data_IF_696970970888
#
_entry.id   IF_696970970888
#
_cell.length_a   1.000
_cell.length_b   1.000
_cell.length_c   1.000
_cell.angle_alpha   90.00
_cell.angle_beta   90.00
_cell.angle_gamma   90.00
#
_symmetry.space_group_name_H-M   'P 1'
#
loop_
_entity.id
_entity.type
_entity.pdbx_description
1 polymer ?
#
# COMPACT_ATOMS: atom_id res chain seq x y z
N UNK A 1 9.92 65.57 -30.04
CA UNK A 1 9.47 64.53 -30.74
C UNK A 1 9.49 63.31 -30.23
N UNK A 2 8.67 62.11 -29.99
CA UNK A 2 8.93 61.23 -30.17
C UNK A 2 10.32 60.29 -29.52
N UNK A 3 9.92 59.23 -28.76
CA UNK A 3 8.71 57.86 -28.23
C UNK A 3 9.41 57.61 -27.26
N UNK A 4 8.52 56.89 -26.28
CA UNK A 4 8.65 56.48 -25.53
C UNK A 4 8.48 54.44 -25.60
N UNK A 5 9.74 54.15 -25.41
CA UNK A 5 9.20 52.42 -25.51
C UNK A 5 9.08 51.56 -24.47
N UNK A 6 7.86 51.11 -24.04
CA UNK A 6 7.40 50.54 -22.53
C UNK A 6 8.28 49.05 -22.98
N UNK A 7 8.85 48.58 -21.61
CA UNK A 7 9.49 46.92 -22.04
C UNK A 7 8.25 46.72 -21.12
N UNK A 8 7.53 45.56 -21.47
CA UNK A 8 6.55 44.66 -21.01
C UNK A 8 7.58 43.18 -20.28
N UNK A 9 7.92 43.50 -19.17
CA UNK A 9 8.63 42.55 -18.10
C UNK A 9 7.14 41.40 -18.03
N UNK A 10 7.15 40.15 -18.52
CA UNK A 10 6.12 39.49 -18.34
C UNK A 10 6.93 38.14 -17.23
N UNK A 11 6.76 38.56 -15.75
CA UNK A 11 7.05 37.59 -15.03
C UNK A 11 6.37 36.48 -15.20
N UNK A 12 6.95 35.20 -15.95
CA UNK A 12 6.10 33.71 -15.43
C UNK A 12 6.69 33.16 -14.41
N UNK A 13 5.11 33.57 -13.55
CA UNK A 13 5.05 32.74 -12.33
C UNK A 13 5.20 31.39 -12.45
N UNK A 14 5.49 31.04 -11.75
CA UNK A 14 5.52 29.00 -12.02
C UNK A 14 3.90 28.97 -11.28
N UNK A 15 3.22 28.20 -12.37
CA UNK A 15 2.10 27.53 -11.72
C UNK A 15 2.73 26.27 -10.73
N UNK A 16 2.29 26.48 -9.97
CA UNK A 16 2.49 25.40 -8.95
C UNK A 16 0.76 24.88 -9.04
N UNK A 17 1.06 23.84 -9.58
CA UNK A 17 -0.05 22.55 -9.36
C UNK A 17 -0.71 21.84 -8.36
N UNK A 18 -0.97 22.57 -7.89
CA UNK A 18 -2.08 22.60 -6.70
C UNK A 18 -2.40 20.96 -6.74
N UNK A 19 -2.04 19.96 -6.93
CA UNK A 19 -2.75 18.71 -6.68
C UNK A 19 -3.23 18.82 -5.31
N UNK A 20 -4.46 18.78 -5.04
CA UNK A 20 -5.36 18.58 -4.31
C UNK A 20 -5.38 17.00 -4.08
N UNK A 21 -4.43 16.43 -2.69
CA UNK A 21 -4.61 15.25 -2.03
C UNK A 21 -6.10 15.28 -1.32
N UNK A 22 -7.14 15.09 -2.19
CA UNK A 22 -8.30 14.90 -1.05
C UNK A 22 -7.97 14.26 -0.34
N UNK A 23 -7.55 14.26 0.95
CA UNK A 23 -7.75 13.71 2.20
C UNK A 23 -8.87 13.81 2.74
N UNK A 24 -9.23 12.59 2.47
CA UNK A 24 -10.65 11.87 2.88
C UNK A 24 -10.61 12.19 4.76
N UNK A 25 -11.31 13.35 5.11
CA UNK A 25 -11.28 12.74 6.49
C UNK A 25 -11.99 11.83 6.70
N UNK A 26 -11.42 10.77 7.80
CA UNK A 26 -11.51 9.42 8.14
C UNK A 26 -13.43 9.13 8.40
N UNK A 27 -14.27 9.10 6.98
CA UNK A 27 -15.55 8.97 7.48
C UNK A 27 -16.19 8.38 8.46
N UNK A 28 -17.12 9.05 8.86
CA UNK A 28 -18.06 8.30 10.54
C UNK A 28 -18.36 7.61 9.97
N UNK A 29 -18.13 6.23 10.34
CA UNK A 29 -18.64 5.05 10.58
C UNK A 29 -20.21 5.01 10.76
N UNK A 30 -21.68 4.57 9.98
CA UNK A 30 -22.27 4.33 10.22
C UNK A 30 -22.41 2.93 11.05
N UNK A 31 -24.28 2.92 12.03
CA UNK A 31 -24.09 1.54 13.02
C UNK A 31 -24.16 0.11 11.96
N UNK A 32 -24.42 0.08 10.67
CA UNK A 32 -23.91 -1.48 10.25
C UNK A 32 -22.41 -0.99 9.83
N UNK A 33 -22.06 -0.63 9.18
CA UNK A 33 -20.40 -0.79 9.42
C UNK A 33 -19.86 -0.84 10.71
N UNK A 34 -20.09 -0.68 11.85
CA UNK A 34 -19.95 -0.42 12.95
C UNK A 34 -20.15 -1.98 13.49
N UNK A 35 -21.47 -2.26 13.17
CA UNK A 35 -21.77 -3.90 13.55
C UNK A 35 -20.71 -5.09 13.07
N UNK A 36 -20.61 -4.38 11.64
CA UNK A 36 -19.75 -5.18 10.77
C UNK A 36 -18.12 -5.55 11.27
N UNK A 37 -17.68 -3.74 11.87
CA UNK A 37 -16.19 -3.99 12.49
C UNK A 37 -16.32 -5.08 13.88
N UNK A 38 -17.46 -4.56 14.61
CA UNK A 38 -17.81 -5.51 16.02
C UNK A 38 -17.48 -7.47 15.30
N UNK A 39 -18.59 -7.87 14.74
CA UNK A 39 -18.39 -9.38 14.70
C UNK A 39 -17.08 -9.52 13.91
N UNK A 40 -16.89 -8.98 13.20
CA UNK A 40 -15.08 -9.22 12.11
C UNK A 40 -13.91 -9.43 13.63
N UNK A 41 -14.14 -8.05 14.43
CA UNK A 41 -12.77 -8.40 15.78
C UNK A 41 -13.27 -8.90 16.53
N UNK A 42 -14.53 -9.41 16.83
CA UNK A 42 -14.87 -10.73 17.90
C UNK A 42 -14.14 -11.95 17.23
N UNK A 43 -14.71 -12.11 15.82
CA UNK A 43 -14.11 -13.51 14.92
C UNK A 43 -13.01 -13.80 14.91
N UNK A 44 -11.69 -12.37 14.97
CA UNK A 44 -10.91 -12.67 14.31
C UNK A 44 -9.85 -13.07 15.34
N UNK A 45 -10.32 -12.69 16.70
CA UNK A 45 -9.77 -12.80 18.18
C UNK A 45 -9.28 -14.34 18.49
N UNK A 46 -10.02 -15.53 17.72
CA UNK A 46 -9.64 -17.19 16.94
C UNK A 46 -8.56 -16.82 16.40
N UNK A 47 -8.16 -15.62 15.77
CA UNK A 47 -6.68 -15.66 15.30
C UNK A 47 -5.75 -15.45 15.53
N UNK A 48 -5.28 -14.92 16.75
CA UNK A 48 -4.48 -13.82 16.93
C UNK A 48 -3.02 -14.92 17.49
N UNK A 49 -3.14 -15.88 17.64
CA UNK A 49 -2.13 -17.38 17.21
C UNK A 49 -1.78 -17.80 15.79
N UNK A 50 -1.53 -17.19 14.84
CA UNK A 50 -0.93 -17.77 13.73
C UNK A 50 -1.06 -19.47 13.71
N UNK A 51 -1.03 -20.59 14.61
CA UNK A 51 -1.57 -21.71 14.60
C UNK A 51 -2.62 -22.25 14.80
N UNK A 52 -3.58 -21.20 15.09
CA UNK A 52 -5.34 -21.19 14.91
C UNK A 52 -5.66 -20.99 14.02
N UNK A 53 -5.33 -19.80 12.80
CA UNK A 53 -4.81 -19.75 11.41
C UNK A 53 -5.07 -21.40 10.57
N UNK A 54 -3.98 -21.46 10.86
CA UNK A 54 -3.39 -22.49 9.87
C UNK A 54 -4.25 -23.56 10.26
N UNK A 55 -4.72 -23.82 11.52
CA UNK A 55 -5.45 -25.08 12.50
C UNK A 55 -6.79 -24.64 11.16
N UNK A 56 -7.29 -23.72 11.37
CA UNK A 56 -8.73 -23.03 10.82
C UNK A 56 -8.27 -23.34 8.89
N UNK A 57 -7.25 -23.50 8.44
CA UNK A 57 -7.25 -23.76 7.09
C UNK A 57 -6.78 -22.91 6.76
N UNK A 58 -6.60 -21.99 7.20
CA UNK A 58 -5.74 -20.57 6.71
C UNK A 58 -4.65 -20.63 5.97
N UNK A 59 -3.63 -20.33 4.73
CA UNK A 59 -2.77 -20.20 4.31
C UNK A 59 -1.27 -19.30 3.77
N UNK A 60 -0.28 -18.96 4.33
CA UNK A 60 0.48 -18.04 3.78
C UNK A 60 0.37 -17.43 2.25
N UNK A 61 0.36 -16.53 1.74
CA UNK A 61 0.34 -16.27 0.11
C UNK A 61 0.62 -15.06 0.01
N UNK A 62 1.88 -15.36 -1.21
CA UNK A 62 2.64 -13.92 -1.50
C UNK A 62 3.40 -13.52 -0.63
N UNK A 63 4.45 -12.26 -0.86
CA UNK A 63 5.25 -11.94 0.43
C UNK A 63 4.62 -10.75 1.11
N UNK A 64 5.05 -10.39 2.23
CA UNK A 64 5.22 -9.73 3.07
C UNK A 64 5.17 -8.06 2.59
N UNK A 65 3.71 -7.89 2.13
CA UNK A 65 3.77 -6.43 1.78
C UNK A 65 3.81 -5.42 2.52
N UNK A 66 4.68 -4.44 2.04
CA UNK A 66 4.95 -3.34 3.15
C UNK A 66 3.44 -2.36 3.44
N UNK A 67 2.61 -2.40 3.00
CA UNK A 67 1.33 -1.59 3.27
C UNK A 67 0.12 -2.58 3.58
N UNK A 68 0.21 -3.86 3.66
CA UNK A 68 -0.82 -4.58 3.95
C UNK A 68 -0.32 -6.20 4.40
N UNK A 69 0.92 -6.29 4.92
CA UNK A 69 1.93 -7.29 5.96
C UNK A 69 1.50 -8.85 4.99
N UNK A 70 1.73 -9.85 5.71
CA UNK A 70 1.35 -10.79 5.40
C UNK A 70 0.23 -11.49 5.17
N UNK A 71 -0.37 -11.47 3.63
CA UNK A 71 -1.79 -12.00 3.47
C UNK A 71 -1.90 -14.05 3.69
N UNK A 72 -3.08 -14.05 4.53
CA UNK A 72 -2.96 -15.87 4.84
C UNK A 72 -4.31 -15.89 4.31
N UNK A 73 -4.26 -16.79 3.25
CA UNK A 73 -5.79 -17.09 2.27
C UNK A 73 -6.16 -18.58 2.96
N UNK A 74 -7.76 -18.36 3.07
CA UNK A 74 -8.78 -19.78 3.39
C UNK A 74 -9.34 -19.81 1.80
N UNK A 75 -8.84 -20.78 1.00
CA UNK A 75 -8.87 -20.85 -0.39
C UNK A 75 -10.06 -21.54 -0.70
N UNK A 76 -11.26 -21.96 -0.17
CA UNK A 76 -12.56 -22.17 -0.11
C UNK A 76 -13.19 -21.32 -0.03
N UNK A 77 -13.42 -20.49 0.93
CA UNK A 77 -13.62 -19.22 0.74
C UNK A 77 -13.34 -18.01 -0.18
N UNK A 78 -11.89 -17.89 -0.42
CA UNK A 78 -11.37 -16.67 -1.47
C UNK A 78 -12.32 -16.85 -2.76
N UNK A 79 -12.81 -18.19 -3.26
CA UNK A 79 -13.21 -18.41 -4.19
C UNK A 79 -15.16 -18.87 -4.00
N UNK A 80 -15.73 -18.74 -3.00
CA UNK A 80 -17.12 -18.40 -2.92
C UNK A 80 -17.91 -16.83 -2.59
N UNK A 81 -19.15 -17.04 -2.59
CA UNK A 81 -19.78 -15.80 -2.68
C UNK A 81 -20.14 -15.23 -1.56
N UNK A 82 -20.28 -16.00 -0.62
CA UNK A 82 -20.58 -15.63 0.59
C UNK A 82 -19.79 -14.43 1.62
N UNK A 83 -20.30 -13.22 1.95
CA UNK A 83 -20.05 -12.41 2.77
C UNK A 83 -20.27 -12.81 4.00
N UNK A 84 -19.72 -12.53 5.16
CA UNK A 84 -19.90 -12.46 6.26
C UNK A 84 -19.01 -12.15 7.24
N UNK A 85 -19.32 -10.91 8.41
CA UNK A 85 -18.02 -10.69 8.84
C UNK A 85 -17.23 -11.34 9.74
N UNK A 86 -17.76 -12.73 10.78
CA UNK A 86 -17.28 -13.74 10.83
C UNK A 86 -16.41 -14.56 9.67
N UNK A 87 -16.20 -14.67 8.59
CA UNK A 87 -15.43 -15.90 7.74
C UNK A 87 -14.73 -14.69 6.47
N UNK A 88 -14.13 -14.12 7.20
CA UNK A 88 -12.67 -14.08 6.55
C UNK A 88 -11.83 -14.75 5.17
N UNK A 89 -12.12 -14.44 3.84
CA UNK A 89 -11.39 -15.49 2.98
C UNK A 89 -9.72 -15.09 3.42
N UNK A 90 -9.49 -13.89 4.03
CA UNK A 90 -8.04 -13.63 4.22
C UNK A 90 -8.21 -13.08 5.38
N UNK A 91 -6.71 -13.60 6.43
CA UNK A 91 -6.19 -13.09 7.91
C UNK A 91 -4.74 -12.11 7.29
N UNK A 92 -4.60 -10.91 7.59
CA UNK A 92 -3.31 -9.89 7.14
C UNK A 92 -2.61 -9.96 8.90
N UNK A 93 -1.06 -10.60 8.71
CA UNK A 93 -0.19 -10.51 10.03
C UNK A 93 1.05 -9.28 9.81
N UNK A 94 1.46 -8.79 10.48
CA UNK A 94 2.62 -7.96 10.32
C UNK A 94 3.28 -8.76 11.91
N UNK A 95 4.75 -8.88 11.60
CA UNK A 95 5.70 -9.81 12.41
C UNK A 95 6.18 -8.32 13.04
N UNK A 96 6.72 -7.67 14.38
CA UNK A 96 6.52 -7.07 15.29
C UNK A 96 7.11 -7.77 16.61
N UNK A 97 8.39 -7.08 16.49
CA UNK A 97 8.89 -7.59 17.35
C UNK A 97 9.22 -9.31 17.67
N UNK A 98 9.42 -9.75 16.39
CA UNK A 98 9.54 -10.76 15.99
C UNK A 98 8.53 -11.98 16.61
N UNK A 99 6.78 -11.20 16.93
CA UNK A 99 6.06 -11.91 16.88
C UNK A 99 4.87 -11.36 16.00
N UNK A 100 4.12 -12.55 15.67
CA UNK A 100 3.19 -12.35 14.46
C UNK A 100 2.23 -11.06 15.28
N UNK A 101 1.32 -10.21 14.77
CA UNK A 101 0.43 -9.27 15.47
C UNK A 101 -0.41 -9.43 14.15
N UNK A 102 -1.94 -10.21 14.19
CA UNK A 102 -3.13 -9.67 13.62
C UNK A 102 -3.10 -8.35 13.11
N UNK A 103 -3.52 -8.52 11.81
CA UNK A 103 -3.14 -6.54 11.59
C UNK A 103 -5.19 -6.43 11.10
N UNK A 104 -5.32 -7.11 10.84
CA UNK A 104 -7.14 -7.16 10.26
C UNK A 104 -7.70 -8.06 9.30
N UNK A 105 -8.34 -7.96 8.07
CA UNK A 105 -8.79 -9.48 7.47
C UNK A 105 -8.76 -8.36 6.22
N UNK A 106 -9.63 -9.37 5.00
CA UNK A 106 -10.12 -9.24 3.75
C UNK A 106 -11.01 -10.20 3.35
N UNK A 107 -12.12 -9.66 2.93
CA UNK A 107 -13.63 -10.80 2.63
C UNK A 107 -13.08 -10.70 0.73
N UNK A 108 -13.18 -11.86 0.08
CA UNK A 108 -13.57 -12.03 -1.44
C UNK A 108 -14.51 -12.43 -2.25
N UNK A 109 -15.24 -11.90 -3.25
CA UNK A 109 -16.00 -12.74 -3.73
C UNK A 109 -16.02 -12.51 -5.28
N UNK A 110 -15.87 -13.19 -5.98
CA UNK A 110 -15.86 -13.70 -7.51
C UNK A 110 -16.84 -12.98 -8.38
N UNK A 111 -16.11 -11.99 -9.23
CA UNK A 111 -17.10 -11.09 -9.81
C UNK A 111 -16.91 -11.58 -11.35
N UNK A 112 -18.27 -11.07 -11.62
CA UNK A 112 -18.19 -12.01 -13.30
C UNK A 112 -17.62 -10.67 -13.87
N UNK A 113 -17.38 -10.73 -15.46
CA UNK A 113 -17.02 -9.57 -16.36
C UNK A 113 -18.84 -8.56 -16.04
N UNK A 114 -18.25 -7.40 -16.10
CA UNK A 114 -19.31 -6.25 -15.87
C UNK A 114 -20.41 -6.35 -14.44
N UNK A 115 -20.01 -7.52 -13.60
CA UNK A 115 -20.37 -7.31 -12.51
C UNK A 115 -19.92 -6.17 -11.52
N UNK A 116 -20.83 -5.69 -10.90
CA UNK A 116 -20.00 -4.44 -10.24
C UNK A 116 -20.24 -5.34 -8.26
N UNK A 117 -18.93 -4.23 -7.39
CA UNK A 117 -18.68 -5.00 -6.40
C UNK A 117 -20.26 -5.02 -5.70
N UNK A 118 -20.44 -5.44 -4.37
CA UNK A 118 -21.67 -5.22 -3.66
C UNK A 118 -21.31 -3.56 -3.34
N UNK A 119 -22.52 -3.52 -2.59
CA UNK A 119 -22.44 -1.91 -2.27
C UNK A 119 -21.94 -1.78 -0.61
N UNK A 120 -22.09 -2.40 0.08
CA UNK A 120 -21.36 -2.26 1.37
C UNK A 120 -20.02 -2.75 1.35
N UNK A 121 -18.95 -1.98 2.05
CA UNK A 121 -19.96 -0.86 2.75
C UNK A 121 -20.14 0.69 2.09
N UNK A 122 -19.23 0.71 0.89
CA UNK A 122 -19.56 1.46 -0.38
C UNK A 122 -18.83 0.51 -1.35
N UNK A 123 -19.32 1.14 -2.60
CA UNK A 123 -18.57 0.44 -4.09
C UNK A 123 -16.66 0.50 -3.68
N UNK A 124 -16.79 2.23 -3.94
CA UNK A 124 -15.14 2.57 -3.20
C UNK A 124 -14.74 1.74 -2.24
N UNK A 125 -14.91 1.23 -1.58
CA UNK A 125 -14.37 0.23 -0.71
C UNK A 125 -13.53 -1.13 -0.96
N UNK A 126 -13.91 -1.16 -2.25
CA UNK A 126 -13.75 -2.48 -2.82
C UNK A 126 -12.42 -2.32 -3.62
N UNK A 127 -11.38 -3.24 -3.90
CA UNK A 127 -10.31 -3.06 -5.23
C UNK A 127 -10.51 -4.64 -5.99
N UNK A 128 -10.43 -5.05 -7.14
CA UNK A 128 -10.18 -5.91 -7.95
C UNK A 128 -8.51 -6.45 -8.17
N UNK A 129 -8.78 -7.75 -8.17
CA UNK A 129 -7.63 -8.25 -8.86
C UNK A 129 -7.84 -9.71 -9.96
N UNK A 130 -7.14 -9.26 -10.70
CA UNK A 130 -7.08 -9.94 -11.97
C UNK A 130 -6.14 -10.75 -12.67
N UNK A 131 -5.00 -10.36 -12.23
CA UNK A 131 -3.88 -10.87 -12.58
C UNK A 131 -3.14 -11.71 -11.73
N UNK A 132 -1.52 -11.99 -11.77
CA UNK A 132 -0.78 -13.04 -11.17
C UNK A 132 -0.63 -12.61 -9.60
N UNK A 133 -0.71 -13.05 -8.52
CA UNK A 133 -0.61 -12.68 -7.05
C UNK A 133 0.78 -12.19 -6.94
N UNK A 134 1.73 -12.71 -7.75
CA UNK A 134 3.47 -12.23 -7.87
C UNK A 134 3.45 -10.61 -8.60
N UNK A 135 2.85 -10.31 -9.73
CA UNK A 135 2.82 -9.61 -10.46
C UNK A 135 1.99 -8.06 -9.90
N UNK A 136 1.04 -8.94 -9.26
CA UNK A 136 0.34 -7.19 -8.47
C UNK A 136 1.04 -6.95 -7.42
N UNK A 137 0.89 -8.43 -6.44
CA UNK A 137 2.09 -7.68 -5.27
C UNK A 137 3.35 -7.07 -5.11
N UNK A 138 4.33 -6.69 -6.21
CA UNK A 138 4.83 -6.00 -7.07
C UNK A 138 5.24 -4.67 -7.78
N UNK A 139 3.33 -4.43 -8.20
CA UNK A 139 2.73 -3.52 -8.72
C UNK A 139 3.55 -3.60 -10.26
N UNK A 140 3.61 -4.66 -10.62
CA UNK A 140 4.11 -5.20 -11.83
C UNK A 140 3.44 -4.87 -13.03
N UNK A 141 1.53 -5.23 -12.69
CA UNK A 141 0.30 -5.06 -13.19
C UNK A 141 -0.56 -3.76 -12.17
N UNK A 142 -1.23 -2.62 -12.81
CA UNK A 142 -2.15 -2.29 -11.81
C UNK A 142 -2.59 -2.68 -11.16
N UNK A 143 -2.38 -2.72 -9.99
CA UNK A 143 -3.75 -3.12 -9.44
C UNK A 143 -5.10 -2.49 -9.71
N UNK A 144 -6.02 -3.29 -9.80
CA UNK A 144 -7.40 -2.62 -9.97
C UNK A 144 -7.52 -3.02 -11.19
N UNK A 145 -6.44 -3.13 -12.31
CA UNK A 145 -7.35 -3.15 -13.52
C UNK A 145 -8.42 -3.47 -13.96
N UNK A 146 -9.08 -2.72 -14.74
CA UNK A 146 -10.20 -2.09 -15.21
C UNK A 146 -10.62 -2.60 -15.84
N UNK A 147 -10.37 -3.85 -16.16
CA UNK A 147 -10.80 -5.06 -17.51
C UNK A 147 -12.46 -5.41 -17.17
N UNK A 148 -13.42 -4.84 -17.12
CA UNK A 148 -14.52 -5.18 -17.06
C UNK A 148 -15.28 -6.20 -17.36
N UNK A 149 -14.40 -6.28 -18.55
CA UNK A 149 -14.46 -7.51 -19.61
C UNK A 149 -14.22 -9.22 -19.33
N UNK A 150 -13.65 -9.23 -18.13
CA UNK A 150 -13.09 -10.69 -17.42
C UNK A 150 -13.80 -10.76 -16.08
N UNK A 151 -13.28 -11.63 -15.51
CA UNK A 151 -13.92 -12.56 -14.26
C UNK A 151 -12.95 -12.22 -13.52
N UNK A 152 -13.07 -11.30 -12.10
CA UNK A 152 -12.05 -10.78 -11.17
C UNK A 152 -12.73 -11.23 -9.38
N UNK A 153 -11.65 -11.35 -8.78
CA UNK A 153 -11.60 -11.13 -7.68
C UNK A 153 -12.06 -9.77 -7.04
N UNK A 154 -13.24 -9.03 -6.43
CA UNK A 154 -13.40 -8.06 -5.56
C UNK A 154 -13.25 -8.17 -4.30
N UNK A 155 -12.17 -7.15 -3.81
CA UNK A 155 -11.49 -7.25 -2.18
C UNK A 155 -11.82 -6.52 -1.26
N UNK A 156 -12.69 -6.42 -0.16
CA UNK A 156 -12.68 -5.69 0.81
C UNK A 156 -11.22 -5.98 1.93
N UNK A 157 -10.82 -4.92 2.34
CA UNK A 157 -9.54 -5.40 3.57
C UNK A 157 -10.57 -4.44 4.30
N UNK A 158 -10.30 -4.97 6.40
CA UNK A 158 -10.85 -4.29 7.41
C UNK A 158 -9.89 -4.20 8.18
N UNK A 159 -9.33 -3.13 8.69
CA UNK A 159 -8.47 -3.17 9.70
C UNK A 159 -8.49 -2.91 11.00
N UNK A 160 -8.25 -3.92 11.35
CA UNK A 160 -9.60 -4.35 12.75
C UNK A 160 -8.06 -4.13 14.27
N UNK A 161 -6.97 -4.68 13.56
CA UNK A 161 -5.84 -4.98 14.96
C UNK A 161 -4.79 -3.58 15.03
N UNK A 162 -4.36 -3.29 13.59
CA UNK A 162 -3.40 -1.75 13.56
C UNK A 162 -4.36 -1.04 12.78
N UNK A 163 -4.82 -0.28 13.27
CA UNK A 163 -5.49 1.16 13.01
C UNK A 163 -5.27 1.56 11.51
N UNK A 164 -5.34 1.94 10.38
CA UNK A 164 -5.19 2.60 9.16
C UNK A 164 -5.88 4.30 9.54
N UNK A 165 -4.92 5.06 9.44
CA UNK A 165 -5.29 6.57 9.47
C UNK A 165 -6.08 7.14 8.44
N UNK A 166 -5.84 6.61 6.99
CA UNK A 166 -6.79 6.49 5.75
C UNK A 166 -8.05 6.03 6.08
N UNK A 167 -8.62 4.90 7.05
CA UNK A 167 -10.31 4.86 7.00
C UNK A 167 -9.53 3.29 7.27
N UNK A 168 -10.12 2.47 8.29
CA UNK A 168 -10.50 1.12 8.22
C UNK A 168 -11.08 0.25 7.30
N UNK A 169 -11.62 0.44 6.14
CA UNK A 169 -11.76 -0.28 5.24
C UNK A 169 -10.74 0.80 4.10
N UNK A 170 -9.72 1.43 3.75
CA UNK A 170 -9.01 1.54 2.79
C UNK A 170 -7.63 0.67 2.71
N UNK A 171 -7.96 0.16 1.30
CA UNK A 171 -6.89 -1.37 1.06
C UNK A 171 -5.87 -1.08 1.67
N UNK A 172 -4.84 -0.07 1.42
CA UNK A 172 -3.15 0.14 1.47
C UNK A 172 -3.53 0.86 3.21
N UNK A 173 -2.80 0.59 3.68
CA UNK A 173 -1.89 1.03 5.54
C UNK A 173 -0.84 1.00 5.92
N UNK A 174 -0.64 2.21 5.45
CA UNK A 174 1.12 2.94 5.45
C UNK A 174 1.16 3.03 6.94
N UNK A 175 0.60 2.88 7.65
CA UNK A 175 0.84 2.66 9.01
C UNK A 175 1.73 1.63 9.48
N UNK A 176 1.33 0.28 8.80
CA UNK A 176 2.25 -0.84 9.45
C UNK A 176 3.45 -1.14 9.40
N UNK A 177 4.44 0.17 8.28
CA UNK A 177 5.80 0.46 8.57
C UNK A 177 6.42 0.46 10.28
N UNK A 178 5.25 1.61 10.48
CA UNK A 178 5.80 2.12 11.66
C UNK A 178 5.43 1.42 13.18
N UNK A 179 4.49 0.44 12.65
CA UNK A 179 4.14 -0.10 13.59
C UNK A 179 5.51 -1.71 13.89
N UNK A 180 5.62 -2.09 12.61
CA UNK A 180 6.70 -3.02 12.80
C UNK A 180 8.24 -2.24 13.05
N UNK A 181 8.61 -1.07 12.94
CA UNK A 181 9.26 -0.46 13.27
C UNK A 181 9.34 -0.20 15.09
N UNK A 182 8.57 -0.62 15.51
CA UNK A 182 8.35 -0.35 16.57
C UNK A 182 8.17 1.62 17.16
N UNK A 183 7.67 2.32 16.18
CA UNK A 183 7.59 3.93 16.77
C UNK A 183 6.27 4.11 16.79
N UNK A 184 6.19 5.54 16.96
CA UNK A 184 4.57 6.17 16.96
C UNK A 184 4.09 5.84 15.21
N UNK A 185 2.82 6.01 15.29
CA UNK A 185 2.88 5.92 14.30
C UNK A 185 1.94 7.49 13.58
N UNK A 186 2.31 7.83 12.70
CA UNK A 186 1.70 9.63 12.67
C UNK A 186 -0.31 9.84 12.48
N UNK A 187 -0.51 10.30 12.73
CA UNK A 187 -2.07 10.89 12.66
C UNK A 187 -2.48 11.14 10.60
N UNK A 188 -1.29 11.26 9.83
CA UNK A 188 -1.58 11.49 8.28
C UNK A 188 -0.10 10.43 7.91
N UNK A 189 -0.39 9.53 6.87
CA UNK A 189 1.05 8.74 6.44
C UNK A 189 0.62 8.98 5.12
N UNK A 190 1.76 9.72 4.46
CA UNK A 190 1.85 9.51 2.86
C UNK A 190 2.56 7.98 2.38
N UNK A 191 2.02 7.57 1.61
CA UNK A 191 2.60 6.44 0.70
C UNK A 191 4.48 6.55 0.79
N UNK A 192 4.59 7.29 0.39
CA UNK A 192 5.98 7.49 0.27
C UNK A 192 6.83 7.97 1.60
N UNK A 193 6.54 8.22 2.72
CA UNK A 193 7.14 8.17 4.20
C UNK A 193 6.81 6.63 4.80
N UNK A 194 5.45 5.70 4.44
CA UNK A 194 5.79 4.55 4.42
C UNK A 194 6.67 3.60 3.96
N UNK A 195 7.02 3.93 2.48
CA UNK A 195 7.60 2.99 2.05
C UNK A 195 9.34 3.14 2.67
N UNK A 196 9.83 4.74 2.75
CA UNK A 196 10.98 4.95 3.22
C UNK A 196 11.22 4.27 5.06
N UNK A 197 10.14 4.24 5.77
CA UNK A 197 10.16 3.62 6.94
C UNK A 197 9.90 1.66 6.53
N UNK A 198 9.63 1.61 5.48
CA UNK A 198 9.83 0.05 5.19
C UNK A 198 10.59 -0.94 4.77
N UNK A 199 11.70 0.29 4.07
CA UNK A 199 13.02 0.16 3.90
C UNK A 199 14.37 0.17 4.99
N UNK A 200 13.75 0.97 5.94
CA UNK A 200 14.47 0.76 7.23
C UNK A 200 13.79 -0.07 7.96
N UNK A 201 12.47 -1.04 7.99
CA UNK A 201 12.45 -1.98 9.02
C UNK A 201 12.22 -2.88 8.17
N UNK A 202 13.43 -3.59 7.30
CA UNK A 202 13.80 -4.35 7.04
C UNK A 202 12.84 -5.00 5.80
N UNK A 203 12.23 -4.45 5.02
CA UNK A 203 11.67 -4.94 3.72
C UNK A 203 12.29 -4.38 2.66
N UNK A 204 14.00 -4.29 2.37
CA UNK A 204 15.23 -4.38 1.64
C UNK A 204 14.60 -5.78 0.77
N UNK A 205 14.62 -6.79 1.06
CA UNK A 205 14.33 -7.86 0.39
C UNK A 205 13.09 -8.02 -1.01
N UNK A 206 12.02 -7.27 -0.51
CA UNK A 206 10.69 -6.95 -1.12
C UNK A 206 11.01 -5.95 -1.82
N UNK A 207 11.62 -4.91 -1.75
CA UNK A 207 12.31 -4.27 -2.27
C UNK A 207 13.31 -3.95 -4.13
N UNK A 208 14.38 -5.38 -3.00
CA UNK A 208 15.25 -5.78 -4.11
C UNK A 208 14.33 -6.48 -5.34
N UNK A 209 13.45 -7.41 -4.97
CA UNK A 209 12.79 -8.22 -5.44
C UNK A 209 11.81 -7.69 -7.02
N UNK A 210 11.36 -6.50 -5.63
CA UNK A 210 10.54 -5.58 -6.68
C UNK A 210 11.30 -4.60 -8.64
N UNK A 211 12.53 -4.68 -8.11
CA UNK A 211 13.23 -3.81 -8.79
C UNK A 211 14.07 -5.34 -9.97
N UNK A 212 14.20 -6.67 -9.63
CA UNK A 212 14.59 -7.12 -10.10
C UNK A 212 13.60 -7.99 -11.45
N UNK A 213 12.09 -7.65 -10.59
CA UNK A 213 11.03 -8.39 -11.22
C UNK A 213 10.59 -7.45 -12.59
N UNK A 214 10.63 -5.92 -11.78
CA UNK A 214 10.56 -4.62 -12.85
C UNK A 214 11.46 -4.40 -13.95
N UNK A 215 12.30 -4.78 -13.89
CA UNK A 215 14.00 -4.28 -14.98
C UNK A 215 14.86 -5.36 -15.02
N UNK A 216 15.07 -6.40 -14.28
CA UNK A 216 16.14 -7.30 -14.30
C UNK A 216 17.45 -6.99 -14.86
N UNK A 217 17.89 -5.59 -13.86
CA UNK A 217 19.27 -4.88 -13.93
C UNK A 217 20.23 -6.19 -13.80
N UNK A 218 21.73 -5.71 -14.69
CA UNK A 218 23.02 -6.39 -14.65
C UNK A 218 23.36 -6.63 -12.92
N UNK A 219 23.77 -7.52 -12.22
CA UNK A 219 24.36 -7.74 -10.97
C UNK A 219 24.75 -6.31 -10.61
N UNK A 220 26.05 -6.10 -11.50
CA UNK A 220 26.69 -4.73 -10.46
C UNK A 220 26.21 -3.45 -10.11
N UNK A 221 24.48 -3.22 -11.65
CA UNK A 221 23.90 -2.56 -11.52
C UNK A 221 22.80 -2.46 -10.07
N UNK A 222 22.51 -3.62 -9.79
CA UNK A 222 21.33 -4.49 -9.01
C UNK A 222 22.29 -3.79 -7.33
N UNK A 223 23.56 -4.44 -7.26
CA UNK A 223 24.63 -4.61 -6.09
C UNK A 223 24.63 -2.37 -5.58
N UNK A 224 24.82 -1.84 -6.70
CA UNK A 224 24.45 -0.12 -6.60
C UNK A 224 23.15 0.06 -6.37
N UNK A 225 22.14 -0.31 -6.51
CA UNK A 225 20.72 0.07 -6.11
C UNK A 225 20.90 -0.23 -4.73
N UNK A 226 21.17 -1.25 -4.21
CA UNK A 226 21.18 -2.32 -2.97
C UNK A 226 22.08 -1.24 -1.97
N UNK A 227 23.26 -0.74 -2.65
CA UNK A 227 23.80 0.45 -1.89
C UNK A 227 23.46 1.62 -1.44
N UNK A 228 21.93 2.09 -2.44
CA UNK A 228 21.23 3.61 -2.46
C UNK A 228 20.11 2.87 -1.02
N UNK A 229 19.30 1.55 -0.94
CA UNK A 229 18.89 1.18 -0.21
C UNK A 229 19.58 1.40 1.25
N UNK A 230 20.48 0.50 1.36
CA UNK A 230 21.36 0.44 2.32
C UNK A 230 21.43 1.89 3.05
N UNK A 231 22.26 2.95 2.52
CA UNK A 231 22.15 3.90 2.17
C UNK A 231 21.21 4.89 3.20
N UNK A 232 19.71 4.81 2.25
CA UNK A 232 18.68 5.77 2.35
C UNK A 232 17.98 4.84 3.61
N UNK A 233 18.48 4.01 4.04
CA UNK A 233 17.36 2.91 5.07
C UNK A 233 18.52 3.77 6.07
N UNK A 234 19.66 3.98 6.25
CA UNK A 234 20.81 4.57 7.66
C UNK A 234 19.90 5.95 7.82
N UNK A 235 19.60 6.56 6.84
CA UNK A 235 19.39 7.72 7.07
C UNK A 235 17.84 7.80 7.31
N UNK A 236 17.06 7.20 7.15
CA UNK A 236 15.60 7.14 7.53
C UNK A 236 15.27 6.56 8.86
N UNK A 237 16.45 5.69 9.50
CA UNK A 237 16.81 5.36 11.04
C UNK A 237 17.14 6.16 11.67
N UNK A 238 18.10 7.23 11.34
CA UNK A 238 18.69 8.33 12.18
C UNK A 238 17.64 9.02 12.20
N UNK A 239 16.67 9.30 11.19
CA UNK A 239 15.32 10.65 11.28
C UNK A 239 14.50 9.93 12.67
N UNK A 240 14.25 8.85 12.33
CA UNK A 240 13.39 7.69 13.20
C UNK A 240 13.75 8.32 14.89
N UNK A 241 15.38 8.11 14.79
CA UNK A 241 16.36 8.09 16.42
C UNK A 241 16.37 9.01 16.78
N UNK A 242 15.84 10.52 16.41
CA UNK A 242 16.45 11.90 16.28
C UNK A 242 14.70 12.19 17.00
N UNK A 243 13.97 12.03 16.31
CA UNK A 243 12.45 12.58 16.88
C UNK A 243 11.42 11.70 17.79
N UNK A 244 10.93 11.98 18.42
CA UNK A 244 9.86 11.75 19.52
C UNK A 244 8.35 11.09 18.08
N UNK A 245 8.61 11.79 17.53
CA UNK A 245 6.94 11.75 16.56
C UNK A 245 7.82 11.51 14.97
N UNK A 246 7.94 10.73 14.61
CA UNK A 246 8.29 11.19 13.08
C UNK A 246 8.06 12.03 12.33
N UNK A 247 8.96 13.05 11.63
CA UNK A 247 8.75 13.93 10.58
C UNK A 247 7.93 13.03 9.36
N UNK A 248 6.68 13.00 9.08
CA UNK A 248 6.46 12.08 8.14
C UNK A 248 6.57 13.15 6.11
N UNK A 249 6.87 14.46 6.29
CA UNK A 249 7.21 15.20 5.12
C UNK A 249 9.21 14.51 4.93
N UNK A 250 10.09 15.16 5.81
CA UNK A 250 11.60 14.47 6.42
C UNK A 250 11.41 12.98 5.32
N UNK A 251 10.61 11.65 6.20
CA UNK A 251 11.05 10.56 5.73
C UNK A 251 10.18 10.24 3.79
N UNK A 252 9.13 10.92 3.46
CA UNK A 252 9.21 11.13 2.17
C UNK A 252 10.17 11.48 1.36
N UNK A 253 10.91 12.61 1.82
CA UNK A 253 11.91 13.11 0.96
C UNK A 253 13.02 12.26 0.89
N UNK A 254 13.31 11.40 1.96
CA UNK A 254 13.90 10.33 1.72
C UNK A 254 13.57 9.26 1.03
N UNK A 255 12.37 8.90 0.66
CA UNK A 255 11.87 7.83 -0.46
C UNK A 255 12.48 8.67 -2.00
N UNK A 256 12.08 9.73 -2.19
CA UNK A 256 12.72 11.16 -3.53
C UNK A 256 14.03 10.69 -3.65
N UNK A 257 14.63 10.74 -2.87
CA UNK A 257 16.23 10.77 -2.55
C UNK A 257 16.47 9.27 -3.62
N UNK A 258 16.13 8.92 -2.81
CA UNK A 258 15.91 6.94 -3.54
C UNK A 258 15.72 7.12 -4.48
N UNK A 259 15.14 7.23 -5.02
CA UNK A 259 14.85 7.57 -6.62
C UNK A 259 15.76 7.90 -7.72
N UNK A 260 16.08 9.18 -6.63
CA UNK A 260 16.98 10.01 -7.63
C UNK A 260 18.38 9.47 -7.67
N UNK A 261 18.79 8.80 -6.47
CA UNK A 261 20.24 8.12 -6.70
C UNK A 261 20.02 6.28 -7.22
N UNK A 262 18.70 6.16 -7.68
CA UNK A 262 18.71 4.72 -8.13
C UNK A 262 18.63 5.21 -10.03
N UNK A 263 18.20 6.24 -10.45
CA UNK A 263 18.20 7.07 -11.63
C UNK A 263 19.27 7.45 -12.43
N UNK A 264 20.41 7.48 -10.85
CA UNK A 264 21.79 7.83 -11.33
C UNK A 264 22.31 6.51 -11.65
N UNK A 265 22.25 5.85 -10.81
CA UNK A 265 22.72 4.25 -11.07
C UNK A 265 22.62 3.39 -12.00
N UNK A 266 21.61 3.66 -12.12
CA UNK A 266 20.30 2.75 -13.07
C UNK A 266 19.85 3.74 -14.59
N UNK A 267 20.44 4.38 -14.87
CA UNK A 267 19.67 5.29 -15.74
C UNK A 267 18.79 4.51 -17.19
N UNK A 268 19.20 2.97 -17.63
CA UNK A 268 19.23 2.51 -18.98
C UNK A 268 18.09 1.55 -17.82
N UNK A 269 17.62 1.58 -16.73
CA UNK A 269 16.97 0.52 -16.29
C UNK A 269 15.51 1.78 -15.50
N UNK A 270 16.01 2.68 -15.56
CA UNK A 270 15.15 3.73 -14.87
C UNK A 270 13.87 3.98 -15.49
N UNK A 271 13.36 3.76 -17.06
CA UNK A 271 12.16 3.78 -16.90
C UNK A 271 10.90 2.85 -16.88
N UNK A 272 11.66 1.68 -16.68
CA UNK A 272 11.46 0.51 -15.88
C UNK A 272 11.04 0.48 -14.49
N UNK A 273 11.62 1.15 -13.60
CA UNK A 273 11.73 1.45 -12.47
C UNK A 273 11.24 2.99 -11.50
N UNK A 274 10.58 3.89 -12.39
CA UNK A 274 10.61 4.96 -12.16
C UNK A 274 9.25 4.75 -11.51
N UNK A 275 8.61 3.99 -12.25
CA UNK A 275 7.23 3.61 -11.43
C UNK A 275 7.21 2.80 -10.16
N UNK A 276 7.97 2.39 -9.42
CA UNK A 276 8.45 2.03 -8.13
C UNK A 276 8.64 3.08 -6.90
N UNK A 277 9.19 4.05 -7.58
CA UNK A 277 10.18 5.13 -7.29
C UNK A 277 8.98 6.65 -6.75
N UNK A 278 7.95 6.71 -7.93
CA UNK A 278 7.43 7.69 -7.98
C UNK A 278 6.35 7.94 -7.28
N UNK A 279 5.25 8.86 -7.26
CA UNK A 279 3.99 9.31 -6.44
C UNK A 279 2.35 8.09 -7.47
N UNK A 280 2.97 7.76 -8.37
CA UNK A 280 2.15 6.69 -9.21
C UNK A 280 2.90 5.23 -8.65
N UNK A 281 3.36 5.08 -8.08
CA UNK A 281 4.09 3.71 -7.83
C UNK A 281 4.00 2.98 -7.34
N UNK A 282 2.96 2.98 -6.54
CA UNK A 282 1.57 2.77 -6.11
C UNK A 282 0.84 3.43 -4.73
N UNK A 283 0.14 4.11 -5.50
CA UNK A 283 -1.56 4.54 -5.20
C UNK A 283 -2.07 3.37 -5.68
N UNK A 284 -2.40 2.61 -4.21
CA UNK A 284 -3.27 1.60 -3.85
C UNK A 284 -4.49 1.43 -4.78
N UNK A 285 -4.37 -0.10 -5.16
CA UNK A 285 -5.80 -0.45 -4.70
C UNK A 285 -6.69 0.49 -5.91
N UNK A 286 -6.80 1.06 -6.92
CA UNK A 286 -8.50 1.98 -7.44
C UNK A 286 -9.51 1.05 -6.94
N UNK A 287 -10.44 2.06 -6.32
CA UNK A 287 -11.69 1.39 -6.13
C UNK A 287 -12.55 0.85 -7.47
N UNK A 288 -13.32 0.18 -7.33
CA UNK A 288 -14.17 -0.36 -8.29
C UNK A 288 -15.18 1.19 -8.23
N UNK A 289 -15.04 2.29 -9.14
CA UNK A 289 -15.79 2.95 -8.81
C UNK A 289 -17.24 2.44 -10.37
N UNK A 290 -18.60 3.07 -9.62
CA UNK A 290 -19.74 2.65 -10.43
C UNK A 290 -19.87 3.77 -11.55
N UNK A 291 -19.43 3.17 -12.91
CA UNK A 291 -20.40 4.17 -13.71
C UNK A 291 -19.14 3.75 -14.97
N UNK A 292 -18.31 2.89 -15.18
CA UNK A 292 -17.27 3.11 -15.97
C UNK A 292 -17.65 1.54 -17.18
#
# INVERSE_FOLDING_TARGET
MMRLLLLVLVLAAPVAAQHAHHAHAAATLDSVQVAFLADATHALAAFADPADALAAGFRPLGPDMPHMGQHWVHPGRAVGRAFDAAEPSMLTYLPVDGRQVLTGAAWTIPIRAGEAPPDFPWPGAWHAHAGRLMDEAFGLVPHGVREADRPRLAMLHAWTGIENPDGVFTADNWALPFARAGVPVPHHVTPEAGRAVALAAGYLPFYREAVVRAAAPPPDVLARIEAAFAHRAASVRALIAAERVPDVEALAAEWARLGAEVEAVAPDAWPRLAGLFGAQGHTGTHAIAEGD
#
